data_IF_061036668988
#
_entry.id   IF_061036668988
#
_cell.length_a   1.000
_cell.length_b   1.000
_cell.length_c   1.000
_cell.angle_alpha   90.00
_cell.angle_beta   90.00
_cell.angle_gamma   90.00
#
_symmetry.space_group_name_H-M   'P 1'
#
loop_
_entity.id
_entity.type
_entity.pdbx_description
1 polymer ?
#
# COMPACT_ATOMS: atom_id res chain seq x y z
N UNK A 1 4.95 21.89 7.39
CA UNK A 1 6.11 20.97 7.46
C UNK A 1 5.24 19.84 8.89
N UNK A 2 5.05 19.54 8.48
CA UNK A 2 3.98 17.99 9.47
C UNK A 2 5.40 16.54 9.19
N UNK A 3 5.56 16.70 9.94
CA UNK A 3 6.56 15.19 10.01
C UNK A 3 5.58 14.09 10.36
N UNK A 4 5.46 13.14 9.13
CA UNK A 4 4.79 12.23 9.63
C UNK A 4 5.62 11.16 9.62
N UNK A 5 5.37 10.99 11.61
CA UNK A 5 5.92 9.58 11.92
C UNK A 5 5.97 8.19 11.49
N UNK A 6 7.13 8.09 10.46
CA UNK A 6 7.46 6.85 9.94
C UNK A 6 7.55 6.15 11.29
N UNK A 7 6.43 5.24 11.94
CA UNK A 7 6.95 4.40 13.02
C UNK A 7 7.85 3.21 12.47
N UNK A 8 8.99 3.54 12.79
CA UNK A 8 10.02 2.44 12.38
C UNK A 8 10.20 1.19 13.16
N UNK A 9 8.85 0.34 12.49
CA UNK A 9 8.67 -1.29 12.80
C UNK A 9 7.42 -2.10 11.66
N UNK A 10 8.63 -2.36 11.06
CA UNK A 10 8.16 -3.58 10.30
C UNK A 10 8.11 -2.67 8.61
N UNK A 11 8.77 -2.98 8.04
CA UNK A 11 8.92 -2.80 6.55
C UNK A 11 8.74 -3.50 5.66
N UNK A 12 7.65 -3.62 4.60
CA UNK A 12 7.30 -4.98 3.89
C UNK A 12 8.35 -5.57 3.17
N UNK A 13 7.92 -6.87 2.73
CA UNK A 13 8.90 -7.77 2.16
C UNK A 13 9.38 -6.87 1.23
N UNK A 14 10.70 -7.03 0.63
CA UNK A 14 11.78 -6.57 -0.56
C UNK A 14 11.21 -6.76 -1.69
N UNK A 15 10.61 -7.96 -2.27
CA UNK A 15 9.83 -8.29 -3.58
C UNK A 15 8.79 -7.11 -3.41
N UNK A 16 7.81 -7.67 -2.83
CA UNK A 16 6.08 -6.62 -2.95
C UNK A 16 7.00 -5.36 -3.02
N UNK A 17 7.96 -4.61 -2.31
CA UNK A 17 7.97 -2.89 -2.78
C UNK A 17 8.67 -2.62 -4.14
N UNK A 18 9.85 -3.78 -4.71
CA UNK A 18 10.43 -3.72 -5.86
C UNK A 18 9.05 -3.35 -7.18
N UNK A 19 7.52 -4.47 -6.75
CA UNK A 19 6.99 -3.61 -7.52
C UNK A 19 6.15 -2.85 -7.33
N UNK A 20 5.99 -2.46 -6.01
CA UNK A 20 5.51 -1.25 -6.18
C UNK A 20 6.10 -0.04 -6.50
N UNK A 21 7.27 -0.01 -6.27
CA UNK A 21 8.36 0.85 -7.15
C UNK A 21 8.03 0.88 -8.53
N UNK A 22 8.26 0.07 -9.12
CA UNK A 22 7.52 -0.89 -10.53
C UNK A 22 6.65 0.28 -11.02
N UNK A 23 5.50 -0.22 -10.54
CA UNK A 23 3.79 0.52 -11.25
C UNK A 23 3.80 1.83 -11.02
N UNK A 24 4.39 2.06 -9.69
CA UNK A 24 4.60 3.93 -9.55
C UNK A 24 5.41 4.74 -10.26
N UNK A 25 6.79 4.24 -10.87
CA UNK A 25 7.31 4.39 -12.23
C UNK A 25 6.18 4.65 -13.08
N UNK A 26 6.05 3.08 -13.87
CA UNK A 26 4.81 3.26 -14.97
C UNK A 26 3.81 4.54 -14.39
N UNK A 27 3.14 4.43 -13.32
CA UNK A 27 1.71 5.47 -13.54
C UNK A 27 2.62 6.91 -13.90
N UNK A 28 3.65 6.94 -13.25
CA UNK A 28 4.41 8.73 -13.15
C UNK A 28 4.82 9.12 -14.56
N UNK A 29 5.82 7.84 -15.50
CA UNK A 29 6.61 7.96 -16.33
C UNK A 29 5.37 7.55 -18.03
N UNK A 30 4.80 6.32 -17.95
CA UNK A 30 3.85 6.44 -18.94
C UNK A 30 2.60 6.60 -19.26
N UNK A 31 1.87 7.00 -17.93
CA UNK A 31 0.49 7.17 -17.64
C UNK A 31 0.65 8.92 -17.48
N UNK A 32 1.72 9.41 -17.09
CA UNK A 32 1.62 10.86 -16.72
C UNK A 32 0.82 11.03 -15.69
N UNK A 33 0.52 10.48 -14.64
CA UNK A 33 -0.02 10.79 -13.37
C UNK A 33 0.14 12.00 -13.04
N UNK A 34 -0.14 12.63 -12.10
CA UNK A 34 -0.12 14.13 -11.39
C UNK A 34 0.85 13.41 -10.21
N UNK A 35 1.35 14.21 -10.19
CA UNK A 35 2.30 13.66 -8.56
C UNK A 35 1.71 13.13 -7.01
N UNK A 36 0.81 14.25 -7.14
CA UNK A 36 -0.26 14.07 -5.93
C UNK A 36 -1.04 12.97 -5.81
N UNK A 37 -1.49 11.99 -7.34
CA UNK A 37 -2.52 11.82 -7.38
C UNK A 37 -1.22 9.74 -7.04
N UNK A 38 0.25 10.06 -7.47
CA UNK A 38 1.20 9.11 -7.39
C UNK A 38 1.58 8.65 -6.01
N UNK A 39 1.16 9.77 -5.41
CA UNK A 39 1.64 9.58 -3.84
C UNK A 39 0.70 9.41 -3.24
N UNK A 40 -0.67 9.16 -3.83
CA UNK A 40 -1.71 8.96 -3.20
C UNK A 40 -1.57 7.56 -3.27
N UNK A 41 -1.44 6.52 -4.36
CA UNK A 41 -0.96 5.35 -4.52
C UNK A 41 -0.08 4.86 -4.12
N UNK A 42 1.07 5.45 -4.19
CA UNK A 42 2.04 4.69 -3.00
C UNK A 42 2.01 4.65 -1.45
N UNK A 43 0.90 5.91 -0.82
CA UNK A 43 0.78 6.06 0.50
C UNK A 43 -0.04 4.43 0.85
N UNK A 44 -0.99 4.33 -0.24
CA UNK A 44 -1.89 2.92 -0.26
C UNK A 44 -1.71 1.87 -0.42
N UNK A 45 -0.62 1.78 -1.13
CA UNK A 45 -0.11 0.26 -1.95
C UNK A 45 0.99 0.02 -0.49
N UNK A 46 1.89 1.19 -0.17
CA UNK A 46 2.71 0.81 1.08
C UNK A 46 2.14 -0.15 2.36
N UNK A 47 0.89 0.55 2.65
CA UNK A 47 0.32 0.27 3.88
C UNK A 47 -0.22 -1.33 3.53
N UNK A 48 -0.71 -1.43 2.58
CA UNK A 48 -1.37 -3.05 2.14
C UNK A 48 -0.12 -4.04 2.12
N UNK A 49 0.71 -3.63 1.25
CA UNK A 49 2.44 -4.24 1.48
C UNK A 49 3.11 -5.09 2.82
N UNK A 50 2.66 -3.87 3.87
CA UNK A 50 3.32 -3.70 4.83
C UNK A 50 2.08 -4.76 5.88
N UNK A 51 1.01 -4.63 5.46
CA UNK A 51 -0.52 -5.87 5.83
C UNK A 51 -0.18 -7.42 5.63
N UNK A 52 -0.07 -7.32 4.05
CA UNK A 52 0.74 -8.44 3.59
C UNK A 52 1.54 -9.41 4.42
N UNK A 53 2.80 -8.55 4.14
CA UNK A 53 3.93 -8.87 4.98
C UNK A 53 3.91 -9.09 6.85
N UNK A 54 3.23 -8.68 7.27
CA UNK A 54 2.47 -8.69 8.73
C UNK A 54 1.84 -10.50 8.89
N UNK A 55 0.96 -10.70 7.48
CA UNK A 55 0.31 -11.81 7.25
C UNK A 55 1.59 -12.83 6.96
N UNK A 56 2.43 -12.58 6.33
CA UNK A 56 3.80 -13.71 6.19
C UNK A 56 4.10 -13.94 4.87
N UNK A 57 3.44 -12.84 3.96
CA UNK A 57 3.24 -13.06 2.73
C UNK A 57 4.66 -12.33 2.03
N UNK A 58 5.30 -12.99 1.23
CA UNK A 58 6.47 -12.90 0.57
C UNK A 58 6.90 -11.83 -0.77
N UNK A 59 5.84 -12.04 -1.96
CA UNK A 59 5.76 -11.95 -3.11
C UNK A 59 3.76 -12.15 -3.01
N UNK A 60 3.55 -10.76 -4.31
CA UNK A 60 2.21 -10.40 -4.87
C UNK A 60 1.64 -11.68 -5.58
N UNK A 61 2.31 -12.81 -5.54
CA UNK A 61 1.90 -14.31 -6.50
C UNK A 61 1.07 -15.12 -5.25
N UNK A 62 1.72 -14.83 -3.45
CA UNK A 62 1.35 -15.43 -2.28
C UNK A 62 -0.18 -14.60 -2.05
N UNK A 63 -0.25 -13.69 -2.39
CA UNK A 63 -1.68 -12.25 -2.50
C UNK A 63 -2.86 -13.02 -2.89
N UNK A 64 -3.89 -12.94 -2.00
CA UNK A 64 -5.18 -13.82 -2.19
C UNK A 64 -6.49 -12.58 -1.80
N UNK A 65 -7.49 -13.51 -2.29
CA UNK A 65 -8.84 -12.61 -1.49
C UNK A 65 -8.90 -12.51 -0.30
N UNK A 66 -8.83 -13.37 0.75
CA UNK A 66 -8.49 -13.30 1.96
C UNK A 66 -7.48 -12.40 2.32
N UNK A 67 -6.37 -12.02 1.37
CA UNK A 67 -5.50 -11.38 1.84
C UNK A 67 -5.99 -9.69 2.06
N UNK A 68 -6.70 -9.53 0.51
CA UNK A 68 -7.81 -8.08 0.64
C UNK A 68 -8.78 -8.27 1.57
N UNK A 69 -10.10 -9.26 2.20
CA UNK A 69 -10.62 -9.24 2.96
C UNK A 69 -10.03 -8.71 4.08
N UNK A 70 -8.69 -9.43 4.88
CA UNK A 70 -8.39 -8.86 6.01
C UNK A 70 -7.74 -7.73 6.11
N UNK A 71 -7.20 -7.00 5.24
CA UNK A 71 -7.14 -5.31 4.86
C UNK A 71 -8.11 -4.76 4.79
N UNK A 72 -9.05 -4.75 4.28
CA UNK A 72 -10.69 -4.28 3.94
C UNK A 72 -11.15 -4.23 5.71
N UNK A 73 -11.37 -5.36 6.63
CA UNK A 73 -11.19 -5.43 7.51
C UNK A 73 -10.65 -4.35 8.88
N UNK A 74 -9.26 -4.59 8.64
CA UNK A 74 -8.18 -3.91 9.31
C UNK A 74 -8.11 -1.93 9.11
N UNK A 75 -9.18 -1.88 8.36
CA UNK A 75 -9.41 -0.25 7.76
C UNK A 75 -10.58 -0.04 8.72
N UNK A 76 -11.69 -0.71 8.28
CA UNK A 76 -13.19 -0.62 9.17
C UNK A 76 -12.65 -0.41 10.64
N UNK A 77 -12.00 -1.20 11.22
CA UNK A 77 -11.68 -1.21 13.03
C UNK A 77 -11.05 -0.11 13.08
N UNK A 78 -10.29 0.76 12.13
CA UNK A 78 -9.21 1.69 12.49
C UNK A 78 -10.17 3.08 11.87
N UNK A 79 -11.35 3.09 11.97
CA UNK A 79 -12.42 4.03 11.60
C UNK A 79 -12.23 4.94 10.93
N UNK A 80 -11.35 4.58 9.38
CA UNK A 80 -11.14 5.38 8.41
C UNK A 80 -12.25 5.70 7.58
N UNK A 81 -12.57 6.69 6.81
CA UNK A 81 -14.05 7.24 6.29
C UNK A 81 -13.64 6.37 4.81
N UNK A 82 -15.65 5.87 4.62
CA UNK A 82 -15.43 5.28 3.64
C UNK A 82 -14.87 5.66 2.30
N UNK A 83 -14.73 6.93 1.87
CA UNK A 83 -14.32 7.91 0.95
C UNK A 83 -12.68 7.53 0.93
N UNK A 84 -11.98 7.09 2.02
CA UNK A 84 -10.62 6.73 2.00
C UNK A 84 -10.49 5.03 1.74
N UNK A 85 -11.57 4.51 1.48
CA UNK A 85 -11.88 2.88 1.45
C UNK A 85 -12.26 2.63 -0.40
N UNK A 86 -12.18 3.66 -0.92
CA UNK A 86 -12.36 3.17 -2.29
C UNK A 86 -12.06 4.19 -3.26
N UNK A 87 -10.25 4.34 -2.66
CA UNK A 87 -9.90 4.92 -3.94
C UNK A 87 -8.74 3.84 -4.45
#
# INVERSE_FOLDING_TARGET
MGQRRHNKGKKAPPELMESVDAFLAYLALERGLAKLTVQAYEDDLVRFAEHCGRAGQKSWAEVTLSSVDSWVKSLDRRGQAATSLAR
#
